data_IF_999028466955
#
_entry.id   IF_999028466955
#
_cell.length_a   1.000
_cell.length_b   1.000
_cell.length_c   1.000
_cell.angle_alpha   90.00
_cell.angle_beta   90.00
_cell.angle_gamma   90.00
#
_symmetry.space_group_name_H-M   'P 1'
#
loop_
_entity.id
_entity.type
_entity.pdbx_description
1 polymer ?
#
# COMPACT_ATOMS: atom_id res chain seq x y z
N UNK A 1 -16.26 1.19 5.67
CA UNK A 1 -15.72 1.23 4.94
C UNK A 1 -14.89 0.09 4.58
N UNK A 2 -15.00 -0.01 2.91
CA UNK A 2 -13.97 -1.25 2.37
C UNK A 2 -13.01 -1.19 2.24
N UNK A 3 -11.89 -2.33 2.02
CA UNK A 3 -11.07 -2.41 1.23
C UNK A 3 -10.35 -2.73 0.00
N UNK A 4 -9.76 -2.58 -0.93
CA UNK A 4 -9.38 -3.32 -2.04
C UNK A 4 -7.53 -3.41 -1.85
N UNK A 5 -7.68 -4.07 -3.02
CA UNK A 5 -6.19 -4.65 -3.92
C UNK A 5 -5.69 -4.40 -5.01
N UNK A 6 -4.44 -3.52 -4.72
CA UNK A 6 -3.79 -2.38 -6.06
C UNK A 6 -2.46 -3.54 -6.02
N UNK A 7 -2.79 -4.43 -6.90
CA UNK A 7 -1.30 -4.88 -7.22
C UNK A 7 -0.35 -5.49 -6.10
N UNK A 8 -1.48 -6.66 -5.14
CA UNK A 8 -0.94 -6.88 -4.18
C UNK A 8 -1.28 -6.09 -3.04
N UNK A 9 -1.33 -4.74 -2.75
CA UNK A 9 -1.56 -4.10 -1.57
C UNK A 9 -3.11 -3.53 -1.36
N UNK A 10 -3.21 -4.28 0.11
CA UNK A 10 -4.60 -3.94 0.66
C UNK A 10 -4.71 -2.39 1.33
N UNK A 11 -5.34 -1.58 0.79
CA UNK A 11 -5.86 0.07 0.81
C UNK A 11 -7.18 0.30 0.60
N UNK A 12 -7.77 1.35 1.69
CA UNK A 12 -8.94 1.58 1.57
C UNK A 12 -9.29 2.08 0.32
N UNK A 13 -10.61 1.41 -0.53
CA UNK A 13 -11.24 2.06 -1.55
C UNK A 13 -11.33 3.32 -1.91
N UNK A 14 -11.92 3.64 -0.91
CA UNK A 14 -12.54 5.49 -1.13
C UNK A 14 -11.24 6.62 -1.54
N UNK A 15 -9.91 5.93 -0.53
CA UNK A 15 -8.57 6.96 -0.67
C UNK A 15 -7.80 6.38 -0.88
N UNK A 16 -7.36 5.18 -1.14
CA UNK A 16 -6.93 4.33 -2.10
C UNK A 16 -5.03 4.80 -0.92
N UNK A 17 -5.51 5.11 0.30
CA UNK A 17 -4.07 4.96 1.07
C UNK A 17 -4.05 3.73 1.92
N UNK A 18 -2.81 2.84 2.39
CA UNK A 18 -3.07 1.67 3.17
C UNK A 18 -3.18 1.72 4.77
N UNK A 19 -3.27 3.51 5.33
CA UNK A 19 -3.65 3.82 6.74
C UNK A 19 -4.88 4.96 6.46
N UNK A 20 -5.79 5.30 6.59
CA UNK A 20 -6.92 5.87 6.05
C UNK A 20 -7.63 6.37 7.63
N UNK A 21 -7.65 7.72 8.21
CA UNK A 21 -8.05 8.17 9.50
C UNK A 21 -9.46 8.31 9.00
N UNK A 22 -10.06 8.67 8.36
CA UNK A 22 -11.32 8.88 7.63
C UNK A 22 -12.30 7.36 7.89
N UNK A 23 -11.63 6.90 7.44
CA UNK A 23 -12.09 5.41 7.14
C UNK A 23 -12.38 4.58 8.15
N UNK A 24 -11.13 4.65 8.99
CA UNK A 24 -10.75 3.92 10.14
C UNK A 24 -9.74 2.46 10.05
N UNK A 25 -9.10 2.74 8.71
CA UNK A 25 -8.84 1.16 8.09
C UNK A 25 -6.95 1.21 8.37
N UNK A 26 -6.53 0.63 8.87
CA UNK A 26 -4.67 0.41 8.74
C UNK A 26 -4.94 -1.39 8.43
N UNK A 27 -4.24 -0.81 6.97
CA UNK A 27 -3.71 -2.15 6.63
C UNK A 27 -2.16 -2.30 6.84
N UNK A 28 -1.76 -1.92 7.43
CA UNK A 28 0.00 -2.12 7.38
C UNK A 28 0.06 -3.51 7.79
N UNK A 29 -0.61 -4.15 8.88
CA UNK A 29 -0.90 -5.74 9.68
C UNK A 29 -0.77 -6.63 8.62
N UNK A 30 -1.66 -6.66 7.55
CA UNK A 30 -2.30 -7.49 6.69
C UNK A 30 -1.11 -7.18 5.45
N UNK A 31 -0.51 -6.10 4.91
CA UNK A 31 0.09 -5.92 4.27
C UNK A 31 1.59 -6.58 4.64
N UNK A 32 1.99 -6.02 5.74
CA UNK A 32 3.42 -6.76 6.51
C UNK A 32 3.35 -8.50 6.60
N UNK A 33 2.44 -9.15 7.11
CA UNK A 33 2.33 -10.20 7.28
C UNK A 33 2.47 -10.85 5.28
N UNK A 34 1.77 -9.94 4.60
CA UNK A 34 1.85 -10.91 3.22
C UNK A 34 3.13 -10.70 2.62
N UNK A 35 3.92 -9.86 2.94
CA UNK A 35 5.22 -9.61 2.49
C UNK A 35 6.46 -10.37 3.10
N UNK A 36 6.32 -11.27 4.42
CA UNK A 36 6.38 -11.79 5.65
C UNK A 36 7.53 -11.20 6.13
N UNK A 37 6.69 -10.46 6.43
CA UNK A 37 6.84 -9.19 8.13
C UNK A 37 6.52 -9.04 8.93
N UNK A 38 7.01 -9.03 10.13
CA UNK A 38 6.40 -8.90 11.33
C UNK A 38 5.77 -7.72 10.91
N UNK A 39 4.25 -7.19 11.50
CA UNK A 39 4.09 -6.18 12.01
C UNK A 39 4.36 -5.53 12.80
N UNK A 40 4.63 -3.72 11.98
CA UNK A 40 5.49 -2.87 12.86
C UNK A 40 5.06 -1.40 13.07
N UNK A 41 5.23 -0.26 14.13
CA UNK A 41 4.88 0.89 14.16
C UNK A 41 5.69 1.76 12.75
N UNK A 42 5.39 1.68 11.91
CA UNK A 42 6.49 1.82 10.77
C UNK A 42 4.94 3.06 9.91
N UNK A 43 5.44 4.34 9.10
CA UNK A 43 5.22 4.89 8.47
C UNK A 43 4.10 4.32 7.31
N UNK A 44 2.81 4.59 6.91
CA UNK A 44 2.02 4.20 5.92
C UNK A 44 3.21 4.26 4.65
N UNK A 45 2.58 3.12 3.68
CA UNK A 45 3.57 3.43 2.39
C UNK A 45 2.78 4.35 1.55
N UNK A 46 3.59 4.97 0.41
CA UNK A 46 3.07 5.88 -0.54
C UNK A 46 2.66 5.00 -1.48
N UNK A 47 1.42 4.91 -1.79
CA UNK A 47 0.44 5.06 -2.78
C UNK A 47 0.34 5.54 -4.12
N UNK A 48 1.07 5.11 -4.67
CA UNK A 48 1.43 5.93 -6.45
C UNK A 48 -0.41 5.93 -6.83
N UNK A 49 -0.30 7.24 -8.03
CA UNK A 49 -1.94 7.32 -8.53
C UNK A 49 -2.04 6.57 -9.29
N UNK A 50 -3.85 6.12 -9.71
CA UNK A 50 -3.92 4.95 -9.87
C UNK A 50 -5.00 5.42 -10.69
N UNK A 51 -5.75 4.36 -11.87
CA UNK A 51 -6.57 5.15 -12.83
C UNK A 51 -7.75 3.73 -12.79
N UNK A 52 -9.15 3.93 -12.61
CA UNK A 52 -9.36 2.57 -12.86
C UNK A 52 -10.08 2.22 -14.28
N UNK A 53 -10.23 1.21 -14.71
CA UNK A 53 -10.07 0.65 -16.04
C UNK A 53 -11.65 0.84 -15.98
N UNK A 54 -12.14 0.31 -17.41
CA UNK A 54 -13.87 0.23 -17.66
C UNK A 54 -14.41 -1.26 -16.80
N UNK A 55 -13.59 -1.98 -17.06
CA UNK A 55 -13.20 -3.48 -16.24
C UNK A 55 -13.55 -3.42 -14.99
N UNK A 56 -13.15 -2.28 -14.40
CA UNK A 56 -13.14 -2.07 -12.56
C UNK A 56 -11.25 -2.47 -12.22
N UNK A 57 -10.75 -2.71 -12.77
CA UNK A 57 -9.54 -2.92 -12.47
C UNK A 57 -8.62 -1.53 -12.00
N UNK A 58 -8.24 -1.83 -11.24
CA UNK A 58 -7.03 -0.95 -10.98
C UNK A 58 -5.27 -0.71 -11.40
N UNK A 59 -5.08 0.55 -12.07
CA UNK A 59 -3.79 0.38 -13.08
C UNK A 59 -3.11 1.51 -12.62
N UNK A 60 -2.00 1.63 -12.79
CA UNK A 60 -1.11 3.01 -12.80
C UNK A 60 -1.50 3.78 -13.10
N UNK A 61 -1.53 5.22 -13.08
CA UNK A 61 -1.95 6.27 -14.08
C UNK A 61 -1.06 6.25 -15.21
N UNK A 62 -0.13 6.13 -15.10
CA UNK A 62 1.50 6.96 -15.30
C UNK A 62 1.44 5.87 -16.83
N UNK A 63 1.62 4.41 -16.48
CA UNK A 63 2.24 3.67 -17.34
C UNK A 63 0.77 2.58 -17.74
N UNK A 64 -0.46 2.75 -17.55
CA UNK A 64 -1.04 1.76 -17.58
C UNK A 64 -1.71 0.49 -17.38
N UNK A 65 -0.55 -0.05 -16.45
CA UNK A 65 -0.48 -0.87 -15.75
C UNK A 65 -1.05 -1.97 -14.79
N UNK A 66 -1.50 -2.69 -14.40
CA UNK A 66 -1.88 -3.51 -13.29
C UNK A 66 -0.99 -4.13 -12.57
N UNK A 67 0.18 -4.28 -13.23
CA UNK A 67 1.08 -5.08 -12.25
C UNK A 67 2.52 -4.22 -12.32
N UNK A 68 2.70 -2.98 -12.85
CA UNK A 68 3.35 -1.79 -13.11
C UNK A 68 4.57 -2.17 -11.75
N UNK A 69 5.73 -2.66 -11.76
CA UNK A 69 6.92 -2.91 -11.42
C UNK A 69 7.90 -1.91 -10.49
N UNK A 70 7.60 -0.30 -11.57
CA UNK A 70 8.04 0.34 -11.61
C UNK A 70 7.07 1.45 -10.52
N UNK A 71 5.62 1.51 -9.94
CA UNK A 71 4.62 2.18 -9.38
C UNK A 71 4.56 1.28 -8.22
N UNK A 72 4.32 0.42 -8.57
CA UNK A 72 3.42 -1.22 -7.99
C UNK A 72 4.65 -1.86 -6.86
N UNK A 73 6.33 -1.11 -6.58
CA UNK A 73 7.06 -2.09 -5.76
C UNK A 73 6.62 -1.86 -4.26
N UNK A 74 5.64 -2.74 -4.20
CA UNK A 74 5.35 -2.39 -2.33
C UNK A 74 5.78 -2.80 -1.65
N UNK A 75 6.31 -4.06 -2.03
CA UNK A 75 7.28 -5.26 -1.07
C UNK A 75 8.75 -4.10 -0.97
N UNK A 76 9.07 -3.36 -1.75
CA UNK A 76 10.21 -2.11 -1.44
C UNK A 76 10.07 -1.30 -0.53
N UNK A 77 8.64 -0.24 -1.12
CA UNK A 77 7.97 0.28 -0.37
C UNK A 77 8.20 0.37 1.43
N UNK A 78 7.47 -1.18 1.48
CA UNK A 78 7.06 -1.25 3.29
C UNK A 78 8.75 -1.88 3.52
N UNK A 79 9.57 -2.66 3.06
CA UNK A 79 10.94 -2.66 3.19
C UNK A 79 11.26 -1.65 3.81
N UNK A 80 11.76 -0.04 2.96
CA UNK A 80 11.74 1.12 3.28
C UNK A 80 11.47 1.81 4.28
N UNK A 81 10.05 1.70 4.72
CA UNK A 81 9.08 2.47 5.76
C UNK A 81 9.50 1.67 7.00
N UNK A 82 10.01 0.18 6.55
CA UNK A 82 10.62 -0.45 7.96
C UNK A 82 11.98 0.34 8.43
N UNK A 83 12.74 0.00 7.59
CA UNK A 83 14.13 0.58 7.98
C UNK A 83 13.87 2.23 8.35
N UNK A 84 12.76 2.99 7.96
CA UNK A 84 12.91 4.37 7.97
C UNK A 84 12.33 4.29 9.56
N UNK A 85 11.35 3.68 10.15
CA UNK A 85 10.93 3.29 11.28
C UNK A 85 11.49 3.17 12.27
N UNK A 86 12.45 1.96 11.77
CA UNK A 86 13.70 1.01 12.98
C UNK A 86 14.72 2.57 12.90
N UNK A 87 15.07 3.43 12.17
CA UNK A 87 16.04 4.92 12.60
C UNK A 87 15.50 5.40 12.76
N UNK A 88 14.01 5.89 13.07
CA UNK A 88 13.42 6.63 13.90
C UNK A 88 12.98 6.11 15.32
N UNK A 89 13.52 4.76 16.05
CA UNK A 89 13.26 4.12 17.06
C UNK A 89 11.90 4.00 17.43
N UNK A 90 11.35 3.43 16.22
CA UNK A 90 9.89 2.92 16.25
C UNK A 90 9.70 1.44 16.14
N UNK A 91 10.76 0.55 15.96
CA UNK A 91 11.08 -1.10 15.86
C UNK A 91 12.05 -1.60 15.75
#
# INVERSE_FOLDING_TARGET
>A
MSTIEISDLVVCEEHIVEVCDDCQIDGREDNDAFYGFHSQDRDPVEVSPVTRTEDGLYQCDKHQSQSCSQCFCWKKKVVRAIREAKMAGRG
#
